data_IF_928640318490
#
_entry.id   IF_928640318490
#
_cell.length_a   1.000
_cell.length_b   1.000
_cell.length_c   1.000
_cell.angle_alpha   90.00
_cell.angle_beta   90.00
_cell.angle_gamma   90.00
#
_symmetry.space_group_name_H-M   'P 1'
#
loop_
_entity.id
_entity.type
_entity.pdbx_description
1 polymer ?
#
# COMPACT_ATOMS: atom_id res chain seq x y z
N UNK A 1 28.74 41.66 -9.47
CA UNK A 1 27.50 41.74 -8.36
C UNK A 1 26.26 41.20 -8.74
N UNK A 2 25.64 40.88 -9.77
CA UNK A 2 24.66 40.02 -10.05
C UNK A 2 24.94 38.66 -9.69
N UNK A 3 25.83 37.90 -10.37
CA UNK A 3 25.68 36.51 -10.28
C UNK A 3 25.79 36.45 -8.40
N UNK A 4 26.70 36.88 -7.19
CA UNK A 4 26.25 36.37 -5.96
C UNK A 4 24.63 36.29 -5.42
N UNK A 5 23.64 37.63 -5.94
CA UNK A 5 22.47 37.95 -5.79
C UNK A 5 21.41 36.53 -6.53
N UNK A 6 21.79 35.70 -8.06
CA UNK A 6 21.12 34.98 -8.57
C UNK A 6 21.54 33.80 -7.20
N UNK A 7 22.76 33.46 -7.00
CA UNK A 7 23.31 32.92 -5.82
C UNK A 7 22.83 32.03 -4.12
N UNK A 8 22.35 33.97 -4.36
CA UNK A 8 21.72 33.99 -2.52
C UNK A 8 19.95 33.74 -3.30
N UNK A 9 19.37 33.71 -4.10
CA UNK A 9 18.42 33.49 -4.63
C UNK A 9 17.56 32.24 -4.75
N UNK A 10 18.78 31.72 -5.32
CA UNK A 10 18.96 29.99 -5.46
C UNK A 10 18.73 29.03 -4.29
N UNK A 11 19.77 29.94 -3.37
CA UNK A 11 20.10 29.36 -1.60
C UNK A 11 18.48 29.50 -1.42
N UNK A 12 18.27 30.37 -1.99
CA UNK A 12 16.56 30.94 -0.33
C UNK A 12 15.36 30.20 -1.13
N UNK A 13 15.10 29.96 -2.30
CA UNK A 13 14.42 29.13 -3.05
C UNK A 13 14.44 27.58 -2.40
N UNK A 14 15.97 26.71 -2.54
CA UNK A 14 16.05 25.84 -2.10
C UNK A 14 15.43 25.77 -0.43
N UNK A 15 16.14 26.50 0.56
CA UNK A 15 16.12 26.65 1.47
C UNK A 15 14.46 26.75 1.91
N UNK A 16 13.70 27.06 1.21
CA UNK A 16 12.14 27.71 1.25
C UNK A 16 11.50 26.34 0.79
N UNK A 17 11.90 25.15 -0.60
CA UNK A 17 11.43 24.22 -0.68
C UNK A 17 12.19 23.16 0.42
N UNK A 18 13.02 23.31 1.47
CA UNK A 18 13.43 22.15 2.04
C UNK A 18 12.49 22.03 3.86
N UNK A 19 12.64 23.56 4.11
CA UNK A 19 11.42 23.97 4.91
C UNK A 19 10.10 23.43 4.78
N UNK A 20 9.48 24.03 3.48
CA UNK A 20 8.03 23.30 3.19
C UNK A 20 7.82 21.64 3.27
N UNK A 21 9.10 21.24 2.35
CA UNK A 21 8.90 19.54 2.97
C UNK A 21 9.54 19.25 4.35
N UNK A 22 10.74 19.94 5.09
CA UNK A 22 10.46 19.31 6.33
C UNK A 22 9.16 19.64 7.44
N UNK A 23 8.41 20.46 6.88
CA UNK A 23 7.03 20.70 7.42
C UNK A 23 6.19 19.62 6.93
N UNK A 24 5.91 19.45 5.75
CA UNK A 24 4.82 18.46 5.53
C UNK A 24 5.36 17.11 6.08
N UNK A 25 6.60 16.31 6.32
CA UNK A 25 7.22 15.60 6.84
C UNK A 25 6.49 15.30 8.33
N UNK A 26 6.97 16.74 9.13
CA UNK A 26 6.67 16.95 10.38
C UNK A 26 5.51 16.91 10.66
N UNK A 27 4.45 17.54 9.57
CA UNK A 27 3.04 17.43 9.72
C UNK A 27 2.64 15.54 9.76
N UNK A 28 3.32 14.91 8.27
CA UNK A 28 3.36 13.77 8.19
C UNK A 28 3.64 12.73 9.69
N UNK A 29 4.29 13.08 9.84
CA UNK A 29 4.53 11.74 11.59
C UNK A 29 2.98 12.45 12.46
N UNK A 30 2.55 13.50 12.69
CA UNK A 30 1.78 13.98 13.58
C UNK A 30 0.33 13.46 12.92
N UNK A 31 0.25 13.99 11.31
CA UNK A 31 -1.02 13.74 10.68
C UNK A 31 -1.22 11.86 10.71
N UNK A 32 0.13 10.77 10.57
CA UNK A 32 0.05 9.26 10.16
C UNK A 32 -0.58 9.10 12.14
N UNK A 33 0.02 9.62 13.04
CA UNK A 33 -0.07 9.44 14.32
C UNK A 33 -1.85 10.07 14.76
N UNK A 34 -2.50 10.66 13.74
CA UNK A 34 -4.02 10.88 14.08
C UNK A 34 -4.96 10.60 13.09
N UNK A 35 -4.37 10.20 11.76
CA UNK A 35 -5.34 9.07 10.80
C UNK A 35 -5.39 7.95 11.51
N UNK A 36 -6.67 7.69 12.24
CA UNK A 36 -6.65 6.18 12.69
C UNK A 36 -6.95 4.74 11.56
N UNK A 37 -6.71 4.02 11.54
CA UNK A 37 -6.70 3.34 10.86
C UNK A 37 -7.77 2.88 10.10
N UNK A 38 -9.12 3.02 10.91
CA UNK A 38 -10.47 3.04 9.90
C UNK A 38 -10.81 4.17 9.11
N UNK A 39 -10.21 5.21 9.23
CA UNK A 39 -10.60 5.82 8.20
C UNK A 39 -10.01 6.13 7.15
N UNK A 40 -8.39 5.81 7.21
CA UNK A 40 -7.66 5.07 6.01
C UNK A 40 -8.49 3.83 5.11
N UNK A 41 -8.83 2.79 5.88
CA UNK A 41 -9.84 2.35 4.99
C UNK A 41 -10.65 2.30 4.85
N UNK A 42 -11.56 3.42 5.06
CA UNK A 42 -12.91 3.98 4.41
C UNK A 42 -12.12 4.76 3.37
N UNK A 43 -11.02 5.49 3.26
CA UNK A 43 -10.57 6.09 1.92
C UNK A 43 -10.22 4.98 0.70
N UNK A 44 -9.87 3.86 1.69
CA UNK A 44 -9.48 2.80 0.46
C UNK A 44 -10.41 2.18 -0.07
N UNK A 45 -11.52 2.09 0.27
CA UNK A 45 -12.79 1.61 0.28
C UNK A 45 -13.33 2.76 -1.09
N UNK A 46 -13.74 3.89 -0.87
CA UNK A 46 -14.00 4.73 -1.75
C UNK A 46 -13.39 4.67 -2.86
N UNK A 47 -11.80 4.36 -2.43
CA UNK A 47 -11.40 4.13 -4.22
C UNK A 47 -11.70 3.19 -4.61
N UNK A 48 -11.74 1.93 -4.09
CA UNK A 48 -12.00 1.04 -4.91
C UNK A 48 -13.55 1.09 -5.05
N UNK A 49 -14.64 1.64 -4.88
CA UNK A 49 -15.68 2.15 -5.41
C UNK A 49 -15.80 2.84 -6.74
N UNK A 50 -14.62 3.92 -6.86
CA UNK A 50 -14.37 4.80 -7.60
C UNK A 50 -13.85 4.25 -8.84
N UNK A 51 -12.83 3.07 -8.67
CA UNK A 51 -12.64 2.22 -10.01
C UNK A 51 -13.31 1.27 -10.33
N UNK A 52 -14.24 0.89 -9.52
CA UNK A 52 -15.41 -0.11 -9.89
C UNK A 52 -16.16 0.77 -11.03
N UNK A 53 -17.00 1.70 -10.77
CA UNK A 53 -17.43 2.65 -11.32
C UNK A 53 -16.65 3.14 -12.81
N UNK A 54 -15.69 3.68 -12.89
CA UNK A 54 -14.94 3.79 -13.58
C UNK A 54 -15.08 2.77 -14.44
N UNK A 55 -14.37 1.73 -14.06
CA UNK A 55 -14.24 0.17 -15.12
C UNK A 55 -16.09 0.20 -15.83
N UNK A 56 -16.86 0.04 -14.82
CA UNK A 56 -18.37 0.45 -15.08
C UNK A 56 -18.70 1.02 -16.45
N UNK A 57 -18.26 2.45 -16.50
CA UNK A 57 -18.60 3.40 -17.34
C UNK A 57 -17.27 3.45 -18.46
N UNK A 58 -16.68 2.48 -18.67
CA UNK A 58 -15.57 2.36 -19.58
C UNK A 58 -14.67 3.08 -19.28
N UNK A 59 -14.19 3.63 -18.39
CA UNK A 59 -13.08 5.00 -18.20
C UNK A 59 -11.93 3.74 -17.50
N UNK A 60 -11.13 4.92 -17.75
CA UNK A 60 -9.88 3.99 -17.11
C UNK A 60 -9.69 3.70 -15.71
N UNK A 61 -9.27 2.33 -15.58
CA UNK A 61 -9.59 2.07 -13.84
C UNK A 61 -8.67 1.05 -13.99
N UNK A 62 -8.48 0.68 -12.38
CA UNK A 62 -6.94 0.31 -12.19
C UNK A 62 -7.28 -1.60 -11.94
N UNK A 63 -8.47 -2.09 -12.15
CA UNK A 63 -9.01 -3.09 -11.83
C UNK A 63 -8.69 -4.30 -13.52
N UNK A 64 -7.48 -4.06 -13.78
CA UNK A 64 -6.91 -4.40 -14.91
C UNK A 64 -7.10 -5.95 -15.75
N UNK A 65 -7.37 -6.68 -14.47
CA UNK A 65 -7.45 -8.14 -14.85
C UNK A 65 -8.25 -8.94 -13.73
N UNK A 66 -9.16 -8.19 -13.11
CA UNK A 66 -10.52 -9.02 -12.51
C UNK A 66 -11.30 -8.35 -13.39
N UNK A 67 -12.16 -9.36 -13.88
CA UNK A 67 -13.29 -9.43 -14.78
C UNK A 67 -14.65 -9.71 -13.61
N UNK A 68 -15.72 -9.05 -13.77
CA UNK A 68 -16.91 -8.78 -13.03
C UNK A 68 -16.75 -8.99 -11.50
N UNK A 69 -16.26 -7.62 -10.92
CA UNK A 69 -16.36 -7.54 -9.52
C UNK A 69 -17.72 -7.04 -9.43
N UNK A 70 -17.99 -7.71 -7.94
CA UNK A 70 -19.69 -7.36 -7.70
C UNK A 70 -19.19 -6.71 -6.34
N UNK A 71 -19.77 -5.03 -6.26
CA UNK A 71 -18.92 -4.41 -5.25
C UNK A 71 -19.59 -4.90 -4.02
N UNK A 72 -21.30 -5.07 -3.75
CA UNK A 72 -22.29 -6.07 -3.01
C UNK A 72 -21.33 -7.04 -2.21
N UNK A 73 -20.83 -8.04 -2.97
CA UNK A 73 -19.83 -9.17 -2.25
C UNK A 73 -18.51 -8.47 -1.91
N UNK A 74 -17.67 -7.80 -2.36
CA UNK A 74 -16.17 -7.16 -2.40
C UNK A 74 -15.94 -6.63 -0.78
N UNK A 75 -15.99 -7.05 0.13
CA UNK A 75 -14.62 -6.97 1.52
C UNK A 75 -13.44 -6.23 1.03
N UNK A 76 -13.32 -5.74 2.53
CA UNK A 76 -11.76 -4.78 2.40
C UNK A 76 -11.63 -5.37 3.64
N UNK A 77 -10.35 -5.44 3.91
CA UNK A 77 -9.50 -6.03 5.25
C UNK A 77 -8.05 -5.52 5.60
N UNK A 78 -7.43 -5.53 6.69
CA UNK A 78 -5.99 -5.63 6.93
C UNK A 78 -5.88 -4.06 7.87
N UNK A 79 -4.77 -3.02 7.88
CA UNK A 79 -4.08 -3.12 6.40
C UNK A 79 -3.11 -4.42 6.82
N UNK A 80 -2.33 -4.14 5.97
CA UNK A 80 -0.85 -5.14 5.94
C UNK A 80 0.20 -4.50 5.90
N UNK A 81 1.61 -4.38 5.97
CA UNK A 81 2.53 -3.91 6.03
C UNK A 81 3.24 -3.43 4.63
N UNK A 82 3.66 -2.20 4.28
CA UNK A 82 4.66 -2.40 2.71
C UNK A 82 6.42 -1.74 3.62
N UNK A 83 6.95 -2.94 3.06
CA UNK A 83 8.31 -1.98 3.98
C UNK A 83 9.49 -1.91 2.83
N UNK A 84 10.28 -0.93 2.94
CA UNK A 84 11.36 -0.71 1.54
C UNK A 84 12.80 -0.56 2.50
N UNK A 85 13.66 -1.65 2.51
CA UNK A 85 14.86 -2.28 3.10
C UNK A 85 16.10 -1.33 2.42
N UNK A 86 16.61 -0.24 2.60
CA UNK A 86 17.38 0.98 2.35
C UNK A 86 18.71 -0.14 3.65
N UNK A 87 19.96 -1.02 3.22
CA UNK A 87 21.01 -1.19 3.44
C UNK A 87 20.02 -1.41 5.00
N UNK A 88 20.37 -1.35 6.26
CA UNK A 88 20.10 -1.87 7.71
C UNK A 88 18.54 -0.99 8.16
N UNK A 89 18.38 0.20 7.10
CA UNK A 89 17.02 0.46 7.54
C UNK A 89 16.38 0.05 7.10
N UNK A 90 14.74 -0.39 7.66
CA UNK A 90 13.43 -1.08 7.06
C UNK A 90 12.43 0.17 7.34
N UNK A 91 12.32 1.07 5.99
CA UNK A 91 11.33 2.12 6.02
C UNK A 91 9.81 1.38 6.06
N UNK A 92 8.83 1.80 6.51
CA UNK A 92 7.62 1.80 6.78
C UNK A 92 6.58 3.30 6.02
N UNK A 93 6.45 2.75 4.48
CA UNK A 93 6.10 3.40 3.94
C UNK A 93 4.75 3.60 3.57
N UNK A 94 4.02 2.38 3.22
CA UNK A 94 3.29 1.91 2.95
C UNK A 94 2.21 0.98 3.46
N UNK A 95 0.60 1.42 3.71
CA UNK A 95 -0.36 0.20 3.78
C UNK A 95 -1.10 -0.44 2.35
N UNK A 96 -1.29 -1.41 2.43
CA UNK A 96 -2.17 -2.67 2.01
C UNK A 96 -2.85 -2.68 2.65
N UNK A 97 -4.15 -2.71 1.56
CA UNK A 97 -5.32 -3.26 2.24
C UNK A 97 -5.87 -4.28 1.12
N UNK A 98 -6.70 -5.52 1.87
CA UNK A 98 -7.07 -6.64 0.96
C UNK A 98 -8.07 -6.45 0.31
N UNK A 99 -8.66 -6.71 -1.10
CA UNK A 99 -9.62 -6.59 -1.41
C UNK A 99 -9.90 -7.94 -1.71
N UNK A 100 -11.35 -8.59 -1.19
CA UNK A 100 -11.53 -9.96 -1.53
C UNK A 100 -13.13 -9.76 -1.17
N UNK A 101 -13.11 -11.29 -2.15
CA UNK A 101 -15.06 -11.44 -2.53
C UNK A 101 -15.01 -12.81 -1.82
N UNK A 102 -16.08 -13.23 -0.99
CA UNK A 102 -16.33 -14.50 -0.39
C UNK A 102 -15.17 -15.53 -0.12
N UNK A 103 -14.03 -14.57 0.62
CA UNK A 103 -12.66 -15.29 0.93
C UNK A 103 -11.68 -15.33 0.15
N UNK A 104 -12.37 -15.12 -1.19
CA UNK A 104 -11.18 -14.99 -2.51
C UNK A 104 -10.62 -13.90 -2.45
N UNK A 105 -9.71 -13.56 -2.54
CA UNK A 105 -8.62 -12.36 -2.61
C UNK A 105 -8.53 -12.31 -4.05
N UNK A 106 -8.93 -10.59 -4.36
CA UNK A 106 -8.76 -10.17 -5.40
C UNK A 106 -8.06 -9.14 -5.86
N UNK A 107 -6.86 -8.24 -5.22
CA UNK A 107 -5.87 -7.51 -4.80
C UNK A 107 -5.63 -6.98 -3.63
N UNK A 108 -5.16 -6.02 -3.80
CA UNK A 108 -4.59 -4.84 -2.87
C UNK A 108 -4.73 -3.85 -3.05
N UNK A 109 -5.63 -2.87 -2.32
CA UNK A 109 -5.33 -1.39 -2.75
C UNK A 109 -4.14 -0.93 -2.30
N UNK A 110 -3.03 -0.24 -2.68
CA UNK A 110 -1.97 0.21 -2.40
C UNK A 110 -2.01 1.93 -1.62
N UNK A 111 -1.83 2.16 -0.58
CA UNK A 111 -1.58 3.10 -0.22
C UNK A 111 -0.25 4.12 0.59
N UNK A 112 0.27 4.37 -0.35
CA UNK A 112 1.79 5.44 0.24
C UNK A 112 1.33 6.20 0.91
N UNK A 113 1.56 6.43 2.02
CA UNK A 113 1.08 7.26 3.19
C UNK A 113 1.97 8.79 2.83
N UNK A 114 3.33 9.02 2.26
CA UNK A 114 3.32 10.06 2.12
C UNK A 114 2.98 10.77 1.17
N UNK A 115 2.75 10.06 -0.14
CA UNK A 115 2.02 10.55 -1.57
C UNK A 115 0.44 10.76 -1.13
N UNK A 116 0.26 9.73 -0.24
CA UNK A 116 -1.32 10.00 -0.09
C UNK A 116 -1.67 11.18 0.44
N UNK A 117 -0.93 11.45 1.98
CA UNK A 117 -0.53 13.17 2.57
C UNK A 117 -0.46 13.63 1.79
N UNK A 118 0.28 13.84 0.71
CA UNK A 118 0.75 15.49 0.14
C UNK A 118 -0.28 15.47 -1.30
N UNK A 119 -1.21 14.10 -1.93
CA UNK A 119 -1.76 14.24 -2.46
C UNK A 119 -3.52 14.74 -1.86
N UNK A 120 -3.85 14.15 -0.61
CA UNK A 120 -4.53 14.71 0.17
C UNK A 120 -4.41 16.14 0.55
N UNK A 121 -3.27 16.97 0.95
CA UNK A 121 -3.25 18.13 0.67
C UNK A 121 -3.82 19.15 -0.61
N UNK A 122 -3.25 18.19 -1.81
CA UNK A 122 -3.71 19.14 -3.00
C UNK A 122 -5.27 18.62 -3.46
N UNK A 123 -5.70 17.38 -2.59
CA UNK A 123 -7.31 17.62 -3.51
C UNK A 123 -7.13 15.90 -4.25
N UNK A 124 -5.85 15.82 -4.33
CA UNK A 124 -5.79 14.83 -5.04
C UNK A 124 -4.89 13.74 -4.14
N UNK A 125 -5.78 12.31 -3.35
CA UNK A 125 -4.91 11.36 -2.79
C UNK A 125 -4.47 10.46 -3.85
N UNK A 126 -3.00 9.92 -3.66
CA UNK A 126 -2.68 8.53 -4.15
C UNK A 126 -2.91 7.28 -3.99
N UNK A 127 -3.29 6.41 -4.87
CA UNK A 127 -3.30 5.28 -4.22
C UNK A 127 -3.88 4.65 -5.82
N UNK A 128 -3.69 2.89 -5.55
CA UNK A 128 -3.58 1.58 -6.93
C UNK A 128 -4.07 0.76 -6.35
N UNK A 129 -5.04 0.48 -7.54
CA UNK A 129 -5.10 -1.36 -7.11
C UNK A 129 -4.16 -2.21 -8.04
N UNK A 130 -3.62 -2.95 -7.15
CA UNK A 130 -2.52 -4.34 -7.47
C UNK A 130 -4.02 -5.47 -7.42
N UNK A 131 -4.09 -6.03 -8.12
CA UNK A 131 -4.62 -7.64 -8.92
C UNK A 131 -4.19 -8.54 -9.26
N UNK A 132 -2.83 -8.60 -9.82
CA UNK A 132 -1.93 -9.63 -10.15
C UNK A 132 -1.22 -10.47 -9.18
N UNK A 133 -1.04 -9.55 -8.26
CA UNK A 133 -0.91 -10.59 -6.79
C UNK A 133 -1.49 -11.51 -6.06
N UNK A 134 -2.61 -11.52 -6.18
CA UNK A 134 -3.94 -12.03 -5.65
C UNK A 134 -3.78 -13.63 -5.72
N UNK A 135 -3.14 -14.74 -6.37
CA UNK A 135 -3.11 -15.97 -6.21
C UNK A 135 -2.30 -16.05 -5.37
N UNK A 136 -0.87 -15.04 -5.26
CA UNK A 136 -0.08 -15.29 -4.84
C UNK A 136 -0.67 -15.27 -2.73
N UNK A 137 -0.99 -14.15 -3.12
CA UNK A 137 -1.43 -13.85 -1.36
C UNK A 137 -2.66 -14.72 -1.19
N UNK A 138 -3.70 -15.35 -2.09
CA UNK A 138 -4.12 -16.64 -1.65
C UNK A 138 -3.64 -17.89 -1.28
N UNK A 139 -2.77 -17.96 -1.84
CA UNK A 139 -1.81 -19.25 -1.18
C UNK A 139 -0.78 -18.41 0.03
N UNK A 140 -0.35 -17.48 0.26
CA UNK A 140 0.08 -17.46 1.62
C UNK A 140 -1.29 -17.16 2.26
N UNK A 141 -2.23 -16.80 2.24
CA UNK A 141 -3.56 -16.81 3.25
C UNK A 141 -3.71 -18.85 3.71
N UNK A 142 -3.81 -19.32 2.34
CA UNK A 142 -4.62 -20.66 2.79
C UNK A 142 -3.25 -21.12 3.88
N UNK A 143 -2.29 -20.72 4.07
CA UNK A 143 -1.03 -21.57 4.91
C UNK A 143 -0.93 -21.23 5.70
N UNK A 144 -2.01 -19.69 6.53
CA UNK A 144 -1.86 -18.91 7.60
C UNK A 144 -0.68 -17.92 7.97
N UNK A 145 0.04 -17.82 6.71
CA UNK A 145 1.34 -17.10 6.69
C UNK A 145 1.10 -15.38 6.94
N UNK A 146 1.53 -15.32 7.79
CA UNK A 146 1.62 -13.47 8.18
C UNK A 146 2.84 -13.25 7.27
N UNK A 147 2.18 -11.89 6.21
CA UNK A 147 2.83 -11.51 5.26
C UNK A 147 2.95 -9.71 5.60
N UNK A 148 4.19 -9.15 4.86
CA UNK A 148 4.30 -7.92 4.45
C UNK A 148 4.92 -7.58 3.14
N UNK A 149 4.63 -6.92 2.31
CA UNK A 149 5.36 -6.12 1.10
C UNK A 149 6.64 -5.81 1.42
N UNK A 150 7.34 -6.89 0.80
CA UNK A 150 9.06 -6.60 1.26
C UNK A 150 9.24 -5.74 -0.11
N UNK A 151 10.19 -4.87 -0.47
CA UNK A 151 10.66 -4.08 -1.63
C UNK A 151 12.14 -3.79 -1.32
N UNK A 152 12.72 -3.86 -2.09
CA UNK A 152 14.90 -3.68 -1.66
C UNK A 152 14.95 -2.43 -2.72
N UNK A 153 14.94 -1.33 -1.83
CA UNK A 153 15.43 -0.11 -1.99
C UNK A 153 16.44 0.11 -3.41
N UNK A 154 15.86 0.80 -4.79
CA UNK A 154 17.09 0.41 -5.81
C UNK A 154 16.92 -0.77 -7.09
N UNK A 155 16.13 -1.79 -6.50
CA UNK A 155 15.49 -3.13 -7.20
C UNK A 155 14.13 -2.30 -7.44
N UNK A 156 13.82 -2.46 -8.96
CA UNK A 156 12.92 -2.48 -9.65
C UNK A 156 12.11 -3.17 -9.88
N UNK A 157 11.79 -4.07 -8.67
CA UNK A 157 10.46 -5.09 -8.48
C UNK A 157 9.20 -4.84 -8.97
N UNK A 158 8.73 -4.38 -10.19
CA UNK A 158 7.35 -4.44 -10.35
C UNK A 158 6.71 -5.80 -10.94
N UNK A 159 5.87 -6.75 -10.32
CA UNK A 159 5.22 -6.41 -8.92
C UNK A 159 5.81 -6.74 -7.81
N UNK A 160 5.63 -6.33 -6.30
CA UNK A 160 5.83 -6.50 -5.13
C UNK A 160 6.07 -7.73 -5.10
N UNK A 161 7.18 -8.11 -3.94
CA UNK A 161 7.31 -9.16 -3.48
C UNK A 161 6.85 -9.60 -1.76
N UNK A 162 6.36 -10.43 -1.61
CA UNK A 162 6.09 -10.46 -0.25
C UNK A 162 7.15 -11.49 1.08
N UNK A 163 7.37 -11.40 1.87
CA UNK A 163 7.79 -11.63 3.18
C UNK A 163 6.80 -12.52 4.13
N UNK A 164 7.36 -13.40 4.14
CA UNK A 164 6.55 -14.00 6.01
C UNK A 164 7.05 -15.27 6.53
N UNK A 165 6.99 -15.45 7.64
CA UNK A 165 7.91 -16.30 8.38
C UNK A 165 8.41 -17.47 7.90
N UNK A 166 9.99 -17.65 7.49
CA UNK A 166 10.31 -18.62 7.10
C UNK A 166 9.86 -18.37 5.47
N UNK A 167 9.41 -17.69 4.75
CA UNK A 167 9.37 -17.76 3.06
C UNK A 167 9.41 -16.71 2.76
N UNK A 168 9.48 -16.39 1.36
CA UNK A 168 9.73 -15.31 0.52
C UNK A 168 8.62 -15.79 -0.85
N UNK A 169 7.94 -14.91 -1.12
CA UNK A 169 7.12 -14.95 -2.50
C UNK A 169 7.06 -14.23 -3.11
N UNK A 170 7.12 -14.45 -4.49
CA UNK A 170 7.38 -13.41 -5.58
C UNK A 170 6.34 -14.09 -6.87
N UNK A 171 5.89 -13.12 -7.61
CA UNK A 171 4.83 -13.01 -9.04
C UNK A 171 5.84 -12.89 -9.56
N UNK A 172 5.70 -13.40 -10.97
CA UNK A 172 6.55 -13.30 -12.46
C UNK A 172 5.60 -12.63 -13.12
N UNK A 173 5.75 -11.57 -13.75
CA UNK A 173 4.79 -10.50 -14.84
C UNK A 173 4.42 -11.48 -16.32
N UNK A 174 6.13 -11.74 -16.58
CA UNK A 174 6.30 -12.87 -17.68
C UNK A 174 5.49 -13.89 -17.80
N UNK A 175 5.07 -15.24 -17.03
CA UNK A 175 4.75 -16.31 -17.30
C UNK A 175 3.29 -16.29 -16.05
N UNK A 176 3.16 -15.18 -15.38
CA UNK A 176 1.91 -15.00 -14.85
C UNK A 176 1.85 -16.03 -13.82
N UNK A 177 2.70 -16.49 -13.05
CA UNK A 177 3.55 -17.86 -12.61
C UNK A 177 3.78 -17.13 -11.16
N UNK A 178 3.87 -17.55 -9.67
CA UNK A 178 4.22 -17.54 -8.70
C UNK A 178 5.69 -18.14 -7.91
N UNK A 179 6.08 -17.99 -7.17
CA UNK A 179 6.74 -18.77 -6.43
C UNK A 179 6.90 -18.55 -4.39
N UNK A 180 7.16 -19.73 -3.95
CA UNK A 180 7.01 -19.46 -2.98
C UNK A 180 8.20 -20.39 -2.27
N UNK A 181 9.61 -19.63 -1.74
CA UNK A 181 10.73 -19.90 -2.02
C UNK A 181 10.75 -20.04 0.35
N UNK A 182 11.31 -21.13 0.51
CA UNK A 182 11.59 -20.97 2.37
C UNK A 182 13.00 -20.10 2.47
N UNK A 183 12.87 -19.04 3.17
CA UNK A 183 13.77 -18.22 3.83
C UNK A 183 14.00 -18.48 5.42
N UNK A 184 15.13 -17.69 6.04
CA UNK A 184 15.06 -17.53 6.98
C UNK A 184 14.70 -15.41 7.77
N UNK A 185 13.41 -15.84 7.45
CA UNK A 185 13.07 -14.18 7.37
C UNK A 185 12.15 -14.20 8.67
N UNK A 186 11.67 -13.31 9.41
CA UNK A 186 10.92 -13.58 10.50
C UNK A 186 10.46 -11.70 10.77
N UNK A 187 8.86 -12.15 9.84
CA UNK A 187 8.28 -10.61 9.84
C UNK A 187 7.15 -10.26 11.19
N UNK A 188 6.61 -11.47 11.57
CA UNK A 188 5.43 -11.33 12.71
C UNK A 188 6.18 -10.50 13.71
N UNK A 189 7.35 -10.70 13.54
CA UNK A 189 7.62 -9.74 14.84
C UNK A 189 7.52 -7.90 14.72
N UNK A 190 7.60 -7.30 12.91
CA UNK A 190 7.68 -6.88 12.86
C UNK A 190 6.51 -5.94 12.64
N UNK A 191 5.62 -7.04 12.20
CA UNK A 191 4.23 -6.49 11.98
C UNK A 191 3.57 -6.17 13.75
N UNK A 192 3.62 -7.57 14.20
CA UNK A 192 3.20 -7.48 15.84
C UNK A 192 3.68 -6.08 16.58
N UNK A 193 5.08 -5.40 16.61
CA UNK A 193 5.47 -4.06 16.75
C UNK A 193 4.85 -3.19 16.24
N UNK A 194 4.57 -2.87 14.83
CA UNK A 194 3.93 -1.52 14.06
C UNK A 194 2.61 -1.93 14.09
N UNK A 195 1.66 -2.81 13.65
CA UNK A 195 0.34 -2.76 13.61
C UNK A 195 -0.51 -3.33 14.80
N UNK A 196 0.47 -4.68 15.46
CA UNK A 196 -0.60 -5.69 15.95
C UNK A 196 -1.03 -6.69 15.78
N UNK A 197 -0.96 -7.92 17.36
CA UNK A 197 -0.76 -9.41 16.43
C UNK A 197 -2.40 -9.46 15.63
N UNK A 198 -2.76 -8.83 15.89
CA UNK A 198 -4.87 -8.94 15.31
C UNK A 198 -3.76 -8.98 13.66
N UNK A 199 -3.40 -8.02 13.41
CA UNK A 199 -3.09 -7.61 11.74
C UNK A 199 -1.74 -9.00 11.50
N UNK A 200 -1.46 -9.98 12.30
CA UNK A 200 -0.50 -11.12 11.60
C UNK A 200 -1.41 -11.85 10.33
N UNK A 201 -2.96 -11.82 10.24
CA UNK A 201 -3.45 -12.16 9.79
C UNK A 201 -3.84 -10.51 8.50
N UNK A 202 -3.55 -10.93 7.35
CA UNK A 202 -3.59 -9.82 6.81
C UNK A 202 -4.94 -9.21 6.13
N UNK A 203 -6.31 -10.34 5.97
CA UNK A 203 -7.77 -10.67 5.65
C UNK A 203 -8.40 -10.58 7.04
N UNK A 204 -7.44 -9.85 8.16
CA UNK A 204 -8.10 -10.09 9.55
C UNK A 204 -9.30 -8.62 9.04
N UNK A 205 -10.54 -8.22 10.07
CA UNK A 205 -11.08 -7.48 9.93
C UNK A 205 -11.78 -7.60 8.46
N UNK A 206 -12.51 -7.61 8.46
CA UNK A 206 -12.94 -7.94 7.01
C UNK A 206 -14.19 -6.60 7.19
N UNK A 207 -14.19 -5.90 6.20
CA UNK A 207 -15.45 -4.94 6.51
C UNK A 207 -16.10 -5.12 4.38
N UNK A 208 -17.28 -5.06 4.58
CA UNK A 208 -18.11 -4.67 3.15
C UNK A 208 -17.82 -3.73 2.81
N UNK A 209 -17.24 -3.09 1.58
CA UNK A 209 -16.80 -1.90 1.17
C UNK A 209 -18.02 -1.03 1.12
N UNK A 210 -19.11 -1.61 -0.04
CA UNK A 210 -20.51 -0.72 0.24
C UNK A 210 -20.85 0.20 1.86
N UNK A 211 -20.25 -0.74 2.73
CA UNK A 211 -20.85 -0.25 4.13
C UNK A 211 -20.33 0.44 4.73
N UNK A 212 -18.71 0.80 4.27
CA UNK A 212 -17.81 2.09 4.88
C UNK A 212 -18.15 3.10 3.89
N UNK A 213 -18.97 3.19 2.60
CA UNK A 213 -18.46 4.42 1.96
C UNK A 213 -20.13 5.36 1.72
N UNK A 214 -20.64 4.51 3.27
CA UNK A 214 -22.12 4.75 2.73
C UNK A 214 -21.70 6.50 4.14
#
# INVERSE_FOLDING_TARGET
MMQRRKRVIKGLSLLVVLVICGLLINNWFFKLNTMRLPELKKQAAQYVVQQYENKKNGSKSDFTSVDNIDLEDTEIAGPFLGVSEAGPIVMNITLYWTISSHGVVLGTVEQDLGLFAIGSYLGTPKMWIQTRNAGLLQEMNKQKLPCLVWTVAGTNGWPPSYQSDGYYGRYSPADGDFEIIKEDSRVSEIISFRLGEEHLDFMANPERVIDLVK
#
